data_IF_199432692897
#
_entry.id   IF_199432692897
#
_cell.length_a   1.000
_cell.length_b   1.000
_cell.length_c   1.000
_cell.angle_alpha   90.00
_cell.angle_beta   90.00
_cell.angle_gamma   90.00
#
_symmetry.space_group_name_H-M   'P 1'
#
loop_
_entity.id
_entity.type
_entity.pdbx_description
1 polymer ?
#
# COMPACT_ATOMS: atom_id res chain seq x y z
N UNK A 1 -2.75 20.34 11.08
CA UNK A 1 -4.67 19.75 11.09
C UNK A 1 -4.63 18.21 11.15
N UNK A 2 -4.82 17.32 11.58
CA UNK A 2 -5.62 16.00 11.69
C UNK A 2 -6.58 15.85 11.97
N UNK A 3 -7.53 16.50 11.44
CA UNK A 3 -8.67 16.47 12.03
C UNK A 3 -9.85 16.06 10.62
N UNK A 4 -9.54 15.05 9.88
CA UNK A 4 -10.71 14.32 9.21
C UNK A 4 -9.49 13.30 8.72
N UNK A 5 -9.76 12.35 9.71
CA UNK A 5 -9.72 10.91 9.04
C UNK A 5 -10.70 10.36 8.34
N UNK A 6 -10.41 10.82 6.75
CA UNK A 6 -11.87 10.91 5.83
C UNK A 6 -12.86 9.69 6.05
N UNK A 7 -13.79 9.50 5.89
CA UNK A 7 -14.49 8.73 6.65
C UNK A 7 -14.42 7.41 4.94
N UNK A 8 -13.90 8.13 4.17
CA UNK A 8 -13.16 7.14 2.88
C UNK A 8 -12.21 6.35 3.77
N UNK A 9 -10.80 6.64 3.82
CA UNK A 9 -10.26 5.93 4.40
C UNK A 9 -10.32 4.62 5.55
N UNK A 10 -11.29 5.20 6.45
CA UNK A 10 -12.31 4.27 7.33
C UNK A 10 -12.72 3.39 6.96
N UNK A 11 -13.74 3.63 5.37
CA UNK A 11 -14.02 2.61 4.98
C UNK A 11 -13.32 1.82 4.63
N UNK A 12 -12.15 1.98 3.56
CA UNK A 12 -11.53 1.53 2.92
C UNK A 12 -10.27 0.33 3.91
N UNK A 13 -10.43 1.11 5.16
CA UNK A 13 -9.43 0.20 6.06
C UNK A 13 -10.20 -0.83 6.57
N UNK A 14 -12.11 -0.43 7.07
CA UNK A 14 -12.76 -1.26 7.72
C UNK A 14 -13.27 -2.78 6.08
N UNK A 15 -13.01 -2.51 4.90
CA UNK A 15 -13.16 -3.64 3.93
C UNK A 15 -11.40 -4.17 3.92
N UNK A 16 -10.55 -4.05 3.93
CA UNK A 16 -9.27 -4.37 4.45
C UNK A 16 -9.76 -5.48 5.57
N UNK A 17 -10.09 -5.06 6.72
CA UNK A 17 -10.56 -6.09 7.92
C UNK A 17 -11.51 -6.66 7.50
N UNK A 18 -12.73 -6.60 6.65
CA UNK A 18 -13.64 -7.37 6.67
C UNK A 18 -12.76 -8.89 5.63
N UNK A 19 -11.72 -7.88 4.68
CA UNK A 19 -10.66 -8.80 3.35
C UNK A 19 -10.55 -10.31 4.58
N UNK A 20 -9.66 -9.60 5.68
CA UNK A 20 -8.53 -10.44 6.15
C UNK A 20 -10.06 -11.46 7.20
N UNK A 21 -10.64 -10.86 7.54
CA UNK A 21 -12.27 -12.50 8.38
C UNK A 21 -12.59 -12.94 7.36
N UNK A 22 -12.62 -12.44 5.82
CA UNK A 22 -13.37 -13.69 5.08
C UNK A 22 -12.04 -14.80 4.89
N UNK A 23 -10.88 -14.13 4.76
CA UNK A 23 -9.63 -14.94 4.76
C UNK A 23 -8.67 -15.62 5.92
N UNK A 24 -9.22 -16.80 6.19
CA UNK A 24 -8.62 -17.05 7.64
C UNK A 24 -7.13 -17.60 7.39
N UNK A 25 -7.04 -17.62 6.16
CA UNK A 25 -5.20 -18.45 5.61
C UNK A 25 -4.38 -17.07 5.79
N UNK A 26 -4.88 -15.52 5.71
CA UNK A 26 -4.30 -14.71 5.35
C UNK A 26 -3.18 -14.36 3.88
N UNK A 27 -4.07 -15.74 3.35
CA UNK A 27 -3.03 -15.79 2.00
C UNK A 27 -3.30 -14.56 0.85
N UNK A 28 -4.40 -14.02 0.80
CA UNK A 28 -5.19 -12.86 0.18
C UNK A 28 -4.47 -11.53 0.24
N UNK A 29 -3.96 -11.15 1.35
CA UNK A 29 -3.32 -10.30 2.30
C UNK A 29 -1.24 -10.14 1.38
N UNK A 30 -1.06 -11.39 2.10
CA UNK A 30 -0.08 -11.51 1.69
C UNK A 30 0.24 -11.52 0.10
N UNK A 31 -0.88 -12.06 -0.75
CA UNK A 31 -0.75 -11.47 -2.43
C UNK A 31 -0.76 -9.97 -2.88
N UNK A 32 -1.53 -9.57 -1.71
CA UNK A 32 -1.71 -7.77 -1.92
C UNK A 32 -0.43 -7.15 -1.62
N UNK A 33 0.11 -7.85 -0.31
CA UNK A 33 1.94 -6.82 0.27
C UNK A 33 2.53 -7.36 -1.07
N UNK A 34 3.10 -8.51 -1.58
CA UNK A 34 4.03 -9.07 -2.55
C UNK A 34 3.54 -7.93 -3.82
N UNK A 35 2.35 -7.90 -4.43
CA UNK A 35 1.80 -7.09 -5.58
C UNK A 35 2.29 -5.64 -4.88
N UNK A 36 2.22 -5.39 -4.23
CA UNK A 36 2.17 -3.79 -3.94
C UNK A 36 3.90 -3.74 -3.69
N UNK A 37 4.64 -4.55 -3.05
CA UNK A 37 6.30 -3.95 -3.20
C UNK A 37 6.63 -4.57 -4.52
N UNK A 38 5.85 -5.46 -5.24
CA UNK A 38 6.57 -5.07 -6.71
C UNK A 38 6.13 -4.46 -7.36
N UNK A 39 5.24 -3.80 -7.29
CA UNK A 39 4.59 -2.02 -8.22
C UNK A 39 5.94 -0.97 -7.41
N UNK A 40 6.12 -1.30 -6.29
CA UNK A 40 6.76 -0.30 -5.64
C UNK A 40 8.22 -0.20 -6.06
N UNK A 41 8.73 -1.53 -6.68
CA UNK A 41 9.74 -1.80 -7.10
C UNK A 41 10.35 -1.48 -8.66
N UNK A 42 8.65 -1.68 -9.43
CA UNK A 42 8.87 -1.03 -10.97
C UNK A 42 8.74 0.40 -10.93
N UNK A 43 8.33 1.02 -10.09
CA UNK A 43 8.10 2.61 -9.69
C UNK A 43 9.45 3.26 -9.15
N UNK A 44 10.62 2.26 -8.64
CA UNK A 44 11.60 2.39 -8.46
C UNK A 44 13.02 2.34 -9.48
N UNK A 45 12.87 1.36 -10.51
CA UNK A 45 13.32 0.89 -11.32
C UNK A 45 12.99 2.46 -12.61
N UNK A 46 11.90 3.02 -12.55
CA UNK A 46 11.64 4.12 -13.42
C UNK A 46 12.02 5.01 -13.12
N UNK A 47 11.66 5.76 -11.40
CA UNK A 47 13.09 6.53 -11.18
C UNK A 47 14.17 6.84 -11.56
N UNK A 48 15.24 5.53 -11.41
CA UNK A 48 16.75 5.59 -12.35
C UNK A 48 16.88 5.71 -12.94
N UNK A 49 15.61 5.35 -13.90
CA UNK A 49 16.12 4.98 -15.86
C UNK A 49 15.49 6.48 -16.23
N UNK A 50 14.78 7.18 -15.70
CA UNK A 50 13.92 8.26 -15.87
C UNK A 50 15.05 9.11 -15.87
N UNK A 51 14.95 10.40 -17.15
CA UNK A 51 16.06 11.44 -17.24
C UNK A 51 15.16 12.99 -17.06
N UNK A 52 14.15 12.36 -16.61
CA UNK A 52 12.76 14.31 -16.45
C UNK A 52 12.89 13.93 -14.79
N UNK A 53 13.05 15.40 -14.71
CA UNK A 53 13.39 15.45 -12.67
C UNK A 53 11.65 15.61 -12.68
N UNK A 54 10.42 15.91 -13.36
CA UNK A 54 9.67 15.45 -13.32
C UNK A 54 8.67 14.30 -12.93
N UNK A 55 9.36 13.45 -14.13
CA UNK A 55 9.12 11.84 -13.90
C UNK A 55 9.39 11.24 -12.56
N UNK A 56 11.07 11.61 -12.53
CA UNK A 56 11.43 11.18 -10.98
C UNK A 56 10.55 11.42 -9.78
N UNK A 57 10.26 12.93 -9.44
CA UNK A 57 9.66 13.19 -8.48
C UNK A 57 8.26 12.36 -8.57
N UNK A 58 7.68 12.14 -9.53
CA UNK A 58 6.44 11.45 -9.59
C UNK A 58 6.45 9.98 -9.27
N UNK A 59 7.61 9.47 -9.79
CA UNK A 59 8.47 7.56 -9.97
C UNK A 59 8.67 7.41 -8.10
N UNK A 60 9.15 8.54 -7.61
CA UNK A 60 9.33 8.37 -5.86
C UNK A 60 8.16 8.65 -4.95
N UNK A 61 7.58 9.61 -5.41
CA UNK A 61 5.88 9.25 -4.94
C UNK A 61 4.99 8.06 -4.73
N UNK A 62 5.15 7.63 -5.75
CA UNK A 62 4.54 6.48 -6.34
C UNK A 62 4.97 5.68 -5.56
N UNK A 63 6.16 5.42 -5.87
CA UNK A 63 7.55 4.23 -4.45
C UNK A 63 7.06 4.09 -3.17
N UNK A 64 6.73 5.59 -2.73
CA UNK A 64 6.89 5.57 -1.31
C UNK A 64 5.32 5.53 -1.00
N UNK A 65 4.33 5.65 -1.64
CA UNK A 65 2.82 5.15 -1.61
C UNK A 65 2.68 4.03 -1.82
N UNK A 66 3.25 3.21 -2.49
CA UNK A 66 2.97 2.18 -2.70
C UNK A 66 3.32 1.18 -1.27
N UNK A 67 5.10 1.19 -1.13
CA UNK A 67 5.36 0.91 0.59
C UNK A 67 4.42 1.23 1.58
N UNK A 68 3.75 2.43 1.44
CA UNK A 68 3.39 3.06 2.84
C UNK A 68 1.83 1.84 2.82
N UNK A 69 1.18 2.07 1.96
CA UNK A 69 0.02 1.11 1.34
C UNK A 69 0.32 -0.39 1.90
N UNK A 70 1.20 -0.92 1.42
CA UNK A 70 1.72 -2.47 2.01
C UNK A 70 2.17 -2.10 3.27
N UNK A 71 2.70 -1.64 3.59
CA UNK A 71 2.62 -1.24 5.52
C UNK A 71 1.03 -1.99 6.07
N UNK A 72 0.08 -0.93 5.90
CA UNK A 72 -1.05 -0.79 6.37
C UNK A 72 -1.76 -2.26 6.11
N UNK A 73 -1.47 -2.34 4.90
CA UNK A 73 -2.33 -3.67 4.63
C UNK A 73 -1.33 -4.75 5.50
N UNK A 74 -0.20 -4.70 5.85
CA UNK A 74 0.79 -6.00 6.70
C UNK A 74 0.30 -5.60 8.41
N UNK A 75 -0.17 -4.33 8.78
CA UNK A 75 -0.68 -4.00 10.04
C UNK A 75 -1.86 -4.97 9.99
N UNK A 76 -2.85 -4.43 9.27
CA UNK A 76 -3.97 -4.98 8.87
C UNK A 76 -4.40 -6.68 9.35
N UNK A 77 -3.09 -7.13 8.68
CA UNK A 77 -3.22 -9.00 9.28
C UNK A 77 -2.58 -8.98 10.18
N UNK A 78 -1.49 -7.91 11.19
CA UNK A 78 -1.23 -8.05 12.28
C UNK A 78 -1.68 -8.02 13.61
N UNK A 79 -3.08 -7.06 13.06
CA UNK A 79 -3.83 -6.93 14.27
C UNK A 79 -4.77 -7.79 15.02
N UNK A 80 -4.78 -9.07 14.74
CA UNK A 80 -5.18 -9.85 14.89
C UNK A 80 -5.19 -10.96 16.48
N UNK A 81 -3.77 -10.49 16.79
CA UNK A 81 -3.14 -10.56 18.83
C UNK A 81 -4.16 -10.73 19.47
#
# INVERSE_FOLDING_TARGET
MFETFDSSIANDLNTLLQTHREDPSGQRLERAIAALGEAAERARQHWITSADASERSQAQALHEGLRAAAEVVAQVRRTNV
#
